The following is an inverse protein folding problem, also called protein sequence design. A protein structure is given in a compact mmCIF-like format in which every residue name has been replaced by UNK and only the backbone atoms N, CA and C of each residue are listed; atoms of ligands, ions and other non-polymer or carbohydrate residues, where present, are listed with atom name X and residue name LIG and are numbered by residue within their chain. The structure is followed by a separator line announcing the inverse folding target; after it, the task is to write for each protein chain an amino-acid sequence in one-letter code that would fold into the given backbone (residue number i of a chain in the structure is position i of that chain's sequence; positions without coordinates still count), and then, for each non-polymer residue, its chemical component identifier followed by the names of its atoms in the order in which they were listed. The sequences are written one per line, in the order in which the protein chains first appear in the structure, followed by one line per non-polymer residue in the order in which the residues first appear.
data_IF_653547707028
#
_entry.id   IF_653547707028
#
_cell.length_a   1.000
_cell.length_b   1.000
_cell.length_c   1.000
_cell.angle_alpha   90.00
_cell.angle_beta   90.00
_cell.angle_gamma   90.00
#
_symmetry.space_group_name_H-M   'P 1'
#
loop_
_entity.id
_entity.type
_entity.pdbx_description
1 polymer ?
#
# COMPACT_ATOMS: atom_id res chain seq x y z
N UNK A 1 -1.01 10.54 16.67
CA UNK A 1 -1.55 9.49 15.60
C UNK A 1 -2.78 9.05 15.02
N UNK A 2 -3.78 9.62 15.24
CA UNK A 2 -5.27 9.70 15.17
C UNK A 2 -5.34 9.77 13.13
N UNK A 3 -4.83 11.20 12.58
CA UNK A 3 -5.01 11.32 11.45
C UNK A 3 -4.52 10.39 10.59
N UNK A 4 -3.29 9.84 10.70
CA UNK A 4 -2.09 8.60 9.91
C UNK A 4 -3.12 7.77 9.86
N UNK A 5 -3.75 7.10 11.02
CA UNK A 5 -4.64 5.72 11.59
C UNK A 5 -5.83 5.89 10.85
N UNK A 6 -6.62 7.15 10.33
CA UNK A 6 -7.79 7.02 10.04
C UNK A 6 -7.79 7.43 8.52
N UNK A 7 -6.56 7.93 7.83
CA UNK A 7 -6.32 7.51 6.78
C UNK A 7 -6.31 6.49 5.89
N UNK A 8 -6.73 6.46 4.70
CA UNK A 8 -6.85 5.44 3.76
C UNK A 8 -4.92 4.68 2.75
N UNK A 9 -4.38 6.17 2.86
CA UNK A 9 -3.40 6.62 2.45
C UNK A 9 -2.73 7.60 2.57
N UNK A 10 -0.83 7.50 2.54
CA UNK A 10 -0.35 8.68 3.02
C UNK A 10 0.27 9.23 2.01
N UNK A 11 0.55 10.91 1.75
CA UNK A 11 1.12 11.40 0.86
C UNK A 11 2.28 12.69 0.99
N UNK A 12 3.80 12.33 1.09
CA UNK A 12 4.26 13.64 1.70
C UNK A 12 5.47 14.17 1.01
N UNK A 13 5.03 15.77 0.91
CA UNK A 13 6.37 16.67 0.06
C UNK A 13 7.57 16.75 1.00
N UNK A 14 7.62 15.74 1.15
CA UNK A 14 9.17 15.95 2.50
C UNK A 14 9.31 14.44 2.98
N UNK A 15 10.49 13.94 3.09
CA UNK A 15 11.16 13.23 4.04
C UNK A 15 11.18 11.49 3.30
N UNK A 16 12.31 10.70 3.53
CA UNK A 16 12.62 9.86 2.34
C UNK A 16 11.81 8.33 3.16
N UNK A 17 12.24 7.19 2.39
CA UNK A 17 11.88 5.86 2.46
C UNK A 17 12.07 5.36 4.04
N UNK A 18 12.87 5.82 5.19
CA UNK A 18 12.84 5.86 6.38
C UNK A 18 12.15 7.07 7.67
N UNK A 19 12.00 8.15 6.84
CA UNK A 19 10.78 8.47 7.40
C UNK A 19 9.86 8.41 8.20
N UNK A 20 9.54 9.30 9.37
CA UNK A 20 8.54 8.94 10.23
C UNK A 20 6.90 8.45 9.48
N UNK A 21 7.07 9.41 8.56
CA UNK A 21 5.68 8.71 7.22
C UNK A 21 5.81 7.38 7.02
N UNK A 22 7.00 7.17 6.25
CA UNK A 22 7.01 6.10 5.39
C UNK A 22 7.14 4.97 6.26
N UNK A 23 7.72 4.85 7.91
CA UNK A 23 8.23 3.74 8.88
C UNK A 23 6.15 3.59 9.36
N UNK A 24 5.76 4.43 9.46
CA UNK A 24 4.71 3.86 10.55
C UNK A 24 3.81 3.56 9.87
N UNK A 25 3.40 4.29 8.20
CA UNK A 25 2.20 3.51 7.25
C UNK A 25 2.71 2.48 6.58
N UNK A 26 3.80 1.38 6.77
CA UNK A 26 4.27 0.22 6.59
C UNK A 26 3.54 -0.57 7.66
N UNK A 27 4.43 -0.12 8.95
CA UNK A 27 3.49 -0.78 9.76
C UNK A 27 1.90 -1.04 10.11
N UNK A 28 1.63 -0.07 9.92
CA UNK A 28 -0.04 0.18 9.70
C UNK A 28 -0.72 -0.61 8.29
N UNK A 29 0.23 -1.18 7.34
CA UNK A 29 -0.44 -1.46 5.80
C UNK A 29 -0.75 -0.54 5.13
N UNK A 30 -0.48 0.61 5.32
CA UNK A 30 -1.17 1.73 4.74
C UNK A 30 -0.35 1.79 3.15
N UNK A 31 -1.14 2.18 2.04
CA UNK A 31 -0.16 3.07 0.87
C UNK A 31 0.39 4.09 1.07
N UNK A 32 1.66 4.61 0.97
CA UNK A 32 2.51 5.43 1.19
C UNK A 32 3.23 6.23 -0.06
N UNK A 33 2.98 7.52 -0.21
CA UNK A 33 4.03 8.03 -1.38
C UNK A 33 4.57 9.18 -0.19
N UNK A 34 6.07 9.51 -0.24
CA UNK A 34 6.85 9.55 0.39
C UNK A 34 7.82 10.69 -0.65
N UNK A 35 8.29 12.05 -0.09
CA UNK A 35 8.88 12.59 -1.08
C UNK A 35 8.48 12.99 -2.62
N UNK A 36 6.90 12.94 -2.70
CA UNK A 36 6.88 13.07 -3.94
C UNK A 36 6.93 14.83 -4.13
N UNK A 37 8.02 15.12 -5.20
CA UNK A 37 8.30 16.80 -5.01
C UNK A 37 7.27 17.20 -6.51
N UNK A 38 7.28 18.53 -6.19
CA UNK A 38 6.46 19.62 -7.36
C UNK A 38 5.14 19.66 -7.25
N UNK A 39 4.87 19.63 -5.49
CA UNK A 39 3.94 19.95 -4.58
C UNK A 39 3.99 20.86 -4.04
N UNK A 40 2.76 21.62 -3.58
CA UNK A 40 2.39 22.81 -2.27
C UNK A 40 1.42 22.69 -2.02
N UNK A 41 1.18 22.40 -0.37
CA UNK A 41 -0.33 22.56 0.50
C UNK A 41 -0.43 23.48 1.02
N UNK A 42 -1.69 23.98 0.49
CA UNK A 42 -2.63 25.32 0.83
C UNK A 42 -3.11 24.87 1.85
N UNK A 43 -2.59 25.29 2.96
CA UNK A 43 -3.45 24.61 4.61
C UNK A 43 -4.97 25.56 4.58
N UNK A 44 -4.43 27.16 4.16
CA UNK A 44 -5.52 27.95 4.38
C UNK A 44 -7.01 27.97 3.49
N UNK A 45 -6.47 27.83 2.17
CA UNK A 45 -7.18 27.66 1.29
C UNK A 45 -7.51 25.75 0.94
N UNK A 46 -7.26 24.95 1.69
CA UNK A 46 -7.59 23.18 1.58
C UNK A 46 -7.60 22.61 0.50
N UNK A 47 -6.09 23.10 0.03
CA UNK A 47 -5.86 22.88 -1.28
C UNK A 47 -4.36 21.88 -1.70
N UNK A 48 -3.96 21.03 -2.54
CA UNK A 48 -2.75 21.07 -3.09
C UNK A 48 -2.63 21.52 -3.95
N UNK A 49 -1.39 22.11 -4.50
CA UNK A 49 -1.20 22.49 -6.11
C UNK A 49 -0.30 21.57 -6.83
N UNK A 50 0.05 21.04 -7.73
CA UNK A 50 0.96 20.15 -8.29
C UNK A 50 1.31 20.96 -10.34
N UNK A 51 2.57 22.03 -10.12
CA UNK A 51 2.53 22.67 -10.94
C UNK A 51 1.00 23.51 -10.96
N UNK A 52 0.47 23.87 -12.45
CA UNK A 52 -0.64 24.53 -12.20
C UNK A 52 -1.79 23.71 -11.77
N UNK A 53 -2.00 22.70 -11.41
CA UNK A 53 -3.33 21.78 -11.01
C UNK A 53 -3.74 22.09 -10.34
N UNK A 54 -4.56 22.62 -9.27
CA UNK A 54 -5.07 22.56 -8.16
C UNK A 54 -5.97 21.64 -7.67
N UNK A 55 -5.49 21.12 -6.42
CA UNK A 55 -6.42 19.97 -6.01
C UNK A 55 -7.28 19.75 -5.06
N UNK A 56 -8.53 20.19 -4.84
CA UNK A 56 -9.12 20.94 -3.51
C UNK A 56 -9.21 19.70 -2.46
N UNK A 57 -9.48 20.25 -1.01
CA UNK A 57 -10.02 18.80 -0.26
C UNK A 57 -11.02 18.13 -0.74
N UNK A 58 -11.62 16.89 -0.60
CA UNK A 58 -12.37 15.98 -1.13
C UNK A 58 -12.49 15.43 -2.51
N UNK A 59 -11.33 16.01 -2.93
CA UNK A 59 -10.74 15.26 -4.33
C UNK A 59 -10.14 13.89 -3.96
N UNK A 60 -11.17 13.04 -4.58
CA UNK A 60 -10.70 11.29 -5.23
C UNK A 60 -9.05 11.14 -5.62
N UNK A 61 -8.21 10.84 -5.11
CA UNK A 61 -7.32 10.37 -5.31
C UNK A 61 -6.60 9.09 -5.23
N UNK A 62 -5.91 8.12 -5.65
CA UNK A 62 -5.34 6.88 -5.64
C UNK A 62 -3.88 6.99 -5.63
N UNK A 63 -3.14 6.21 -4.44
CA UNK A 63 -2.35 6.25 -4.08
C UNK A 63 -1.29 4.57 -4.12
N UNK A 64 -0.65 4.60 -5.36
CA UNK A 64 0.61 3.49 -5.65
C UNK A 64 1.49 3.79 -4.56
N UNK A 65 1.82 3.17 -3.47
CA UNK A 65 2.86 2.62 -2.43
C UNK A 65 4.05 1.62 -3.07
N UNK A 66 3.72 1.24 -4.23
CA UNK A 66 4.71 0.33 -4.74
C UNK A 66 5.53 0.92 -5.61
N UNK A 67 4.52 1.26 -6.92
CA UNK A 67 5.16 2.54 -8.15
C UNK A 67 5.22 3.33 -7.39
N UNK A 68 5.02 4.22 -6.57
CA UNK A 68 5.16 5.65 -6.10
C UNK A 68 4.49 6.34 -6.99
N UNK A 69 3.68 6.09 -6.97
CA UNK A 69 2.57 6.86 -7.81
C UNK A 69 1.33 7.69 -7.37
N UNK A 70 1.03 9.15 -7.49
CA UNK A 70 -0.33 9.38 -6.88
C UNK A 70 -1.09 10.44 -8.05
N UNK A 71 -2.11 9.38 -8.22
CA UNK A 71 -3.08 9.67 -9.71
C UNK A 71 -4.45 10.24 -9.28
N UNK A 72 -5.19 10.61 -9.71
CA UNK A 72 -6.64 11.40 -9.73
C UNK A 72 -7.80 10.78 -10.17
N UNK A 73 -8.71 10.57 -9.14
CA UNK A 73 -9.53 10.06 -9.39
C UNK A 73 -9.48 8.09 -9.42
N UNK A 74 -10.01 6.77 -9.35
CA UNK A 74 -10.24 5.46 -9.12
C UNK A 74 -9.85 4.92 -10.67
N UNK A 75 -8.51 4.85 -10.86
CA UNK A 75 -7.76 3.69 -12.04
C UNK A 75 -7.99 2.64 -11.41
N UNK A 76 -8.61 1.43 -12.75
CA UNK A 76 -8.40 0.04 -12.41
C UNK A 76 -7.05 -0.27 -11.57
N UNK A 77 -7.29 -0.97 -10.75
CA UNK A 77 -6.21 -1.64 -10.09
C UNK A 77 -5.64 -3.05 -10.84
N UNK A 78 -4.78 -3.27 -11.35
CA UNK A 78 -4.49 -4.57 -11.83
C UNK A 78 -3.25 -5.31 -11.08
N UNK A 79 -4.53 -6.37 -10.21
CA UNK A 79 -3.37 -7.29 -9.38
C UNK A 79 -2.77 -8.52 -10.37
N UNK A 80 -1.77 -8.27 -10.50
CA UNK A 80 -0.99 -9.33 -11.43
C UNK A 80 0.07 -10.34 -10.54
N UNK A 81 -1.17 -11.42 -10.19
CA UNK A 81 -0.50 -12.27 -9.00
C UNK A 81 -0.22 -13.46 -9.76
N UNK A 82 1.15 -13.62 -10.61
CA UNK A 82 2.00 -14.52 -11.15
C UNK A 82 3.12 -14.95 -10.84
N UNK A 83 3.20 -14.99 -9.63
CA UNK A 83 4.94 -15.01 -9.26
C UNK A 83 5.02 -16.91 -8.31
N UNK A 84 5.98 -17.47 -9.68
CA UNK A 84 6.73 -18.85 -9.25
C UNK A 84 7.06 -19.01 -7.80
N UNK A 85 7.49 -17.97 -6.94
CA UNK A 85 8.10 -17.92 -5.74
C UNK A 85 6.91 -18.36 -4.60
N UNK A 86 5.66 -18.01 -5.02
CA UNK A 86 4.38 -17.70 -4.22
C UNK A 86 4.20 -19.25 -4.53
N UNK A 87 4.41 -19.67 -5.89
CA UNK A 87 3.60 -21.02 -6.07
C UNK A 87 4.71 -22.12 -4.89
N UNK A 88 6.07 -21.86 -5.07
CA UNK A 88 6.28 -22.89 -4.75
C UNK A 88 6.90 -22.61 -2.94
N UNK A 89 6.85 -21.46 -2.03
CA UNK A 89 6.25 -21.26 -0.82
C UNK A 89 5.21 -22.11 -0.88
N UNK A 90 3.91 -22.00 -1.65
CA UNK A 90 2.63 -22.75 -0.90
C UNK A 90 2.82 -24.24 -0.83
N UNK A 91 3.80 -25.04 -2.13
CA UNK A 91 3.60 -26.05 -2.04
C UNK A 91 4.47 -26.67 -0.82
N UNK A 92 5.63 -25.70 -0.18
CA UNK A 92 5.91 -26.19 1.18
C UNK A 92 5.18 -25.96 2.12
N UNK A 93 4.09 -25.50 2.00
CA UNK A 93 3.21 -25.27 3.02
C UNK A 93 2.24 -26.36 2.79
N UNK A 94 1.94 -26.59 1.56
CA UNK A 94 0.98 -28.28 1.81
C UNK A 94 1.94 -29.69 2.29
N UNK A 95 3.47 -29.49 2.16
CA UNK A 95 3.80 -30.53 2.20
C UNK A 95 4.13 -30.53 4.20
N UNK A 96 4.15 -28.95 4.34
CA UNK A 96 4.34 -29.50 6.04
C UNK A 96 3.00 -30.15 6.67
N UNK A 97 2.01 -29.28 6.16
CA UNK A 97 0.50 -29.36 6.45
C UNK A 97 0.20 -30.74 6.40
N UNK A 98 0.81 -31.08 5.00
CA UNK A 98 -0.07 -32.90 4.63
C UNK A 98 -1.19 -32.94 3.92
N UNK A 99 -1.64 -31.49 3.49
CA UNK A 99 -3.02 -31.38 3.28
C UNK A 99 -2.92 -30.29 1.78
N UNK A 100 -3.17 -31.04 0.62
CA UNK A 100 -3.09 -30.14 -0.57
C UNK A 100 -4.56 -30.07 -1.50
N UNK A 101 -5.59 -29.82 -0.32
CA UNK A 101 -6.98 -29.60 -0.67
C UNK A 101 -7.13 -28.15 -1.39
N UNK A 102 -7.63 -27.58 -2.48
CA UNK A 102 -8.14 -26.68 -2.84
C UNK A 102 -8.12 -25.82 -1.79
N UNK A 103 -7.90 -24.65 -1.52
CA UNK A 103 -7.90 -23.48 -0.26
C UNK A 103 -7.18 -22.62 -0.99
N UNK A 104 -7.26 -21.35 -0.49
CA UNK A 104 -6.91 -19.45 -0.21
C UNK A 104 -5.63 -19.73 0.22
N UNK A 105 -4.93 -18.96 -0.32
CA UNK A 105 -3.05 -19.30 0.12
C UNK A 105 -3.26 -19.14 1.37
N UNK A 106 -3.62 -17.98 2.01
CA UNK A 106 -3.54 -17.68 3.64
C UNK A 106 -3.76 -19.06 4.12
N UNK A 107 -5.23 -19.91 4.19
CA UNK A 107 -5.26 -21.07 4.61
C UNK A 107 -4.16 -22.50 4.75
N UNK A 108 -3.46 -22.27 3.41
CA UNK A 108 -2.54 -23.22 3.25
C UNK A 108 -0.79 -22.50 3.82
N UNK A 109 -0.65 -21.50 3.89
CA UNK A 109 0.36 -21.03 4.81
C UNK A 109 -0.31 -20.89 6.91
N UNK A 110 -1.35 -20.87 7.12
CA UNK A 110 -1.86 -20.86 8.39
C UNK A 110 -1.32 -22.25 8.74
N UNK A 111 -2.06 -23.38 8.35
CA UNK A 111 -2.33 -24.98 8.44
C UNK A 111 -0.89 -25.44 8.39
N UNK A 112 0.46 -24.98 7.66
CA UNK A 112 1.64 -25.31 7.71
C UNK A 112 2.02 -24.55 8.99
N UNK A 113 1.96 -23.52 9.00
CA UNK A 113 2.13 -22.61 10.95
C UNK A 113 1.90 -23.59 11.59
N UNK A 114 0.86 -23.78 11.60
CA UNK A 114 0.04 -24.88 12.93
C UNK A 114 0.90 -26.26 13.23
N UNK A 115 1.77 -26.58 12.41
CA UNK A 115 2.67 -27.50 12.40
C UNK A 115 3.98 -27.75 12.61
N UNK A 116 3.98 -26.65 12.98
CA UNK A 116 5.49 -25.68 13.84
C UNK A 116 5.45 -25.63 15.43
#
# INVERSE_FOLDING_TARGET
MHGLAAAPGVVTGLGGPTSHAAVVARAMGKAAVVAAAGRTVDVAAGCVRVGERVVPEGTLITVDGTGGEVVLGDPGVATAITDGLLHRLLDWADEVSGDRTRRPDQERLSAAHARL
#
